data_IF_862875797494
#
_entry.id   IF_862875797494
#
_cell.length_a   1.000
_cell.length_b   1.000
_cell.length_c   1.000
_cell.angle_alpha   90.00
_cell.angle_beta   90.00
_cell.angle_gamma   90.00
#
_symmetry.space_group_name_H-M   'P 1'
#
loop_
_entity.id
_entity.type
_entity.pdbx_description
1 polymer ?
#
# COMPACT_ATOMS: atom_id res chain seq x y z
N UNK A 1 -1.32 -7.61 -33.26
CA UNK A 1 -2.13 -8.93 -33.51
C UNK A 1 -3.04 -8.85 -33.14
N UNK A 2 -3.69 -7.75 -32.67
CA UNK A 2 -5.47 -7.91 -32.41
C UNK A 2 -5.98 -9.11 -31.76
N UNK A 3 -5.05 -9.33 -30.29
CA UNK A 3 -5.43 -11.09 -29.63
C UNK A 3 -6.26 -10.22 -28.70
N UNK A 4 -7.43 -10.96 -28.07
CA UNK A 4 -8.36 -10.11 -26.91
C UNK A 4 -7.89 -11.58 -25.92
N UNK A 5 -8.13 -10.98 -24.92
CA UNK A 5 -8.20 -11.74 -23.79
C UNK A 5 -9.23 -11.51 -22.74
N UNK A 6 -9.63 -12.70 -22.07
CA UNK A 6 -10.40 -12.30 -20.93
C UNK A 6 -9.75 -12.68 -19.57
N UNK A 7 -9.67 -11.65 -18.71
CA UNK A 7 -8.79 -10.99 -17.53
C UNK A 7 -9.08 -11.98 -16.33
N UNK A 8 -9.14 -12.80 -16.08
CA UNK A 8 -9.13 -13.52 -14.83
C UNK A 8 -7.56 -13.22 -13.63
N UNK A 9 -6.65 -12.65 -13.74
CA UNK A 9 -5.84 -12.32 -13.33
C UNK A 9 -6.19 -10.71 -12.45
N UNK A 10 -7.08 -9.92 -13.07
CA UNK A 10 -7.04 -8.58 -12.45
C UNK A 10 -5.97 -8.13 -12.14
N UNK A 11 -4.71 -7.94 -13.26
CA UNK A 11 -3.60 -7.46 -12.92
C UNK A 11 -3.25 -7.83 -11.46
N UNK A 12 -2.96 -9.19 -11.13
CA UNK A 12 -2.76 -9.36 -9.83
C UNK A 12 -3.22 -8.99 -8.60
N UNK A 13 -5.03 -8.73 -8.70
CA UNK A 13 -5.68 -8.78 -8.03
C UNK A 13 -5.81 -7.09 -7.40
N UNK A 14 -5.34 -5.91 -8.58
CA UNK A 14 -5.94 -4.75 -8.47
C UNK A 14 -6.81 -4.59 -9.37
N UNK A 15 -7.04 -4.61 -10.54
CA UNK A 15 -7.88 -4.16 -11.36
C UNK A 15 -9.68 -4.74 -10.49
N UNK A 16 -10.19 -4.59 -9.36
CA UNK A 16 -11.23 -4.93 -8.66
C UNK A 16 -12.04 -4.50 -9.32
N UNK A 17 -12.67 -3.49 -10.19
CA UNK A 17 -13.52 -2.48 -10.91
C UNK A 17 -13.36 -3.27 -12.52
N UNK A 18 -12.75 -3.72 -12.64
CA UNK A 18 -12.24 -3.61 -14.39
C UNK A 18 -11.43 -3.09 -15.14
N UNK A 19 -11.16 -3.18 -16.24
CA UNK A 19 -10.26 -2.09 -16.90
C UNK A 19 -11.13 -0.96 -17.17
N UNK A 20 -10.72 0.11 -17.18
CA UNK A 20 -11.08 1.47 -17.65
C UNK A 20 -12.78 1.51 -16.89
N UNK A 21 -13.05 1.20 -15.75
CA UNK A 21 -14.11 1.50 -15.67
C UNK A 21 -14.56 3.12 -15.74
N UNK A 22 -15.53 3.31 -15.96
CA UNK A 22 -16.10 4.82 -16.60
C UNK A 22 -16.35 5.74 -15.52
N UNK A 23 -16.61 5.30 -14.13
CA UNK A 23 -16.42 5.63 -12.86
C UNK A 23 -15.15 6.42 -12.28
N UNK A 24 -14.07 5.88 -12.47
CA UNK A 24 -12.81 5.65 -12.47
C UNK A 24 -12.10 6.45 -12.89
N UNK A 25 -12.52 5.92 -14.32
CA UNK A 25 -11.99 7.14 -15.90
C UNK A 25 -12.54 8.90 -15.34
N UNK A 26 -13.70 8.96 -15.11
CA UNK A 26 -14.32 10.24 -15.15
C UNK A 26 -13.58 11.01 -13.91
N UNK A 27 -13.55 10.25 -12.41
CA UNK A 27 -12.89 10.81 -11.47
C UNK A 27 -11.64 11.33 -11.56
N UNK A 28 -10.46 10.63 -12.19
CA UNK A 28 -8.83 10.74 -12.52
C UNK A 28 -9.27 11.86 -13.11
N UNK A 29 -10.09 12.16 -14.40
CA UNK A 29 -9.94 12.87 -15.39
C UNK A 29 -10.62 14.46 -14.82
N UNK A 30 -11.30 14.51 -13.94
CA UNK A 30 -11.42 15.44 -13.09
C UNK A 30 -10.65 15.93 -12.36
N UNK A 31 -10.33 15.17 -11.63
CA UNK A 31 -9.14 15.76 -10.78
C UNK A 31 -8.09 16.33 -10.93
N UNK A 32 -7.77 15.41 -12.00
CA UNK A 32 -6.07 15.66 -13.01
C UNK A 32 -6.27 16.97 -13.49
N UNK A 33 -7.88 17.21 -14.00
CA UNK A 33 -7.60 18.75 -14.42
C UNK A 33 -7.97 20.36 -13.61
N UNK A 34 -8.45 19.59 -12.21
CA UNK A 34 -8.63 20.75 -11.30
C UNK A 34 -6.78 20.59 -10.46
N UNK A 35 -6.01 19.42 -9.51
CA UNK A 35 -5.17 19.17 -9.30
C UNK A 35 -4.59 17.86 -9.11
N UNK A 36 -3.22 18.07 -9.54
CA UNK A 36 -2.72 16.50 -9.36
C UNK A 36 -1.84 16.80 -8.25
N UNK A 37 -1.12 17.55 -7.93
CA UNK A 37 0.07 16.65 -6.87
C UNK A 37 0.32 18.49 -5.82
N UNK A 38 0.64 18.39 -4.55
CA UNK A 38 0.74 19.20 -3.70
C UNK A 38 1.50 19.07 -2.64
N UNK A 39 2.23 17.86 -2.67
CA UNK A 39 2.87 17.41 -1.24
C UNK A 39 2.28 17.19 -0.13
N UNK A 40 2.71 16.22 0.97
CA UNK A 40 1.94 16.56 2.26
C UNK A 40 2.14 17.42 3.04
N UNK A 41 2.62 18.51 2.40
CA UNK A 41 2.59 20.24 2.98
C UNK A 41 1.25 20.21 3.23
N UNK A 42 0.28 20.36 2.52
CA UNK A 42 -1.21 20.86 2.06
C UNK A 42 -2.10 19.53 2.25
N UNK A 43 -3.52 19.94 2.77
CA UNK A 43 -4.28 18.99 2.32
C UNK A 43 -5.29 19.29 0.92
N UNK A 44 -5.41 17.99 0.86
CA UNK A 44 -6.33 17.77 -0.51
C UNK A 44 -7.82 17.49 -0.25
N UNK A 45 -9.01 17.72 -0.69
CA UNK A 45 -10.33 17.09 -0.54
C UNK A 45 -10.48 16.16 -0.41
N UNK A 46 -10.10 15.29 -1.87
CA UNK A 46 -9.67 13.98 -1.84
C UNK A 46 -9.52 12.91 -0.98
N UNK A 47 -8.42 13.34 -0.75
CA UNK A 47 -7.00 12.60 0.35
C UNK A 47 -8.69 12.89 1.45
N UNK A 48 -8.73 13.63 2.28
CA UNK A 48 -9.47 13.98 3.57
C UNK A 48 -11.09 12.96 3.50
N UNK A 49 -11.41 12.91 2.13
CA UNK A 49 -12.97 12.53 2.04
C UNK A 49 -12.44 10.70 1.95
N UNK A 50 -11.12 10.30 1.22
CA UNK A 50 -10.91 9.06 1.77
C UNK A 50 -10.22 8.71 2.82
N UNK A 51 -9.58 9.27 3.95
CA UNK A 51 -9.38 9.50 5.28
C UNK A 51 -10.70 9.04 5.92
N UNK A 52 -11.74 9.83 5.96
CA UNK A 52 -12.94 9.82 6.29
C UNK A 52 -13.41 8.76 6.10
N UNK A 53 -13.68 8.28 5.15
CA UNK A 53 -14.52 6.99 4.29
C UNK A 53 -13.75 5.69 5.27
N UNK A 54 -12.32 5.51 4.70
CA UNK A 54 -11.93 4.08 5.52
C UNK A 54 -12.01 4.52 7.37
N UNK A 55 -11.57 5.15 7.55
CA UNK A 55 -11.73 5.62 9.45
C UNK A 55 -13.50 5.04 9.58
N UNK A 56 -14.86 5.73 8.94
CA UNK A 56 -15.64 5.18 9.27
C UNK A 56 -16.59 3.91 8.92
N UNK A 57 -15.59 2.66 8.15
CA UNK A 57 -15.93 1.62 8.08
C UNK A 57 -14.50 0.73 8.35
N UNK A 58 -13.99 0.77 9.14
CA UNK A 58 -12.62 0.12 9.36
C UNK A 58 -12.82 0.58 11.19
N UNK A 59 -11.49 -0.38 11.77
CA UNK A 59 -11.59 -0.38 13.31
C UNK A 59 -10.40 0.64 13.70
N UNK A 60 -9.98 1.41 12.66
CA UNK A 60 -9.01 2.65 12.74
C UNK A 60 -9.21 3.94 13.14
N UNK A 61 -8.77 4.55 13.53
CA UNK A 61 -9.03 6.20 13.72
C UNK A 61 -8.09 7.28 13.23
N UNK A 62 -7.01 6.61 12.42
CA UNK A 62 -5.60 7.27 11.43
C UNK A 62 -6.19 6.48 10.13
N UNK A 63 -5.62 7.15 9.16
CA UNK A 63 -4.68 6.55 8.08
C UNK A 63 -3.27 7.18 7.44
N UNK A 64 -2.67 6.77 7.24
CA UNK A 64 -1.93 7.20 6.22
C UNK A 64 -1.81 6.80 4.68
N UNK A 65 -1.34 7.42 4.08
CA UNK A 65 -1.70 7.59 2.36
C UNK A 65 -0.37 7.44 1.98
N UNK A 66 0.03 6.51 0.88
CA UNK A 66 0.97 6.22 -0.08
C UNK A 66 0.87 5.31 -1.32
N UNK A 67 1.58 4.87 -1.63
CA UNK A 67 1.83 4.45 -3.55
C UNK A 67 1.56 3.29 -3.65
N UNK A 68 2.00 2.11 -2.82
CA UNK A 68 2.47 1.20 -3.00
C UNK A 68 1.95 0.25 -1.77
N UNK A 69 1.85 -1.35 -1.85
CA UNK A 69 1.60 -1.99 -0.49
C UNK A 69 2.48 -2.30 -0.20
N UNK A 70 3.97 -2.18 -0.62
CA UNK A 70 5.41 -1.91 0.19
C UNK A 70 5.40 -0.82 0.73
N UNK A 71 5.27 0.50 0.65
CA UNK A 71 5.20 1.67 1.26
C UNK A 71 4.53 1.02 2.17
N UNK A 72 3.47 0.59 2.31
CA UNK A 72 2.02 0.77 2.95
C UNK A 72 2.64 -0.46 4.79
N UNK A 73 3.46 -1.64 4.42
CA UNK A 73 3.36 -2.22 4.83
C UNK A 73 5.00 -1.68 5.55
N UNK A 74 5.93 -0.97 4.56
CA UNK A 74 6.88 -0.65 5.56
C UNK A 74 6.90 0.92 6.39
N UNK A 75 5.57 1.26 6.65
CA UNK A 75 4.86 2.48 7.43
C UNK A 75 4.38 1.53 8.64
N UNK A 76 3.62 0.41 8.38
CA UNK A 76 3.12 -0.31 9.53
C UNK A 76 4.61 -1.21 10.33
N UNK A 77 5.23 -1.53 9.83
CA UNK A 77 6.43 -1.85 10.55
C UNK A 77 7.12 -0.65 11.51
N UNK A 78 7.58 0.49 10.82
CA UNK A 78 8.07 1.61 11.41
C UNK A 78 7.01 2.19 12.43
N UNK A 79 5.92 2.24 12.01
CA UNK A 79 4.81 2.33 13.38
C UNK A 79 5.23 1.63 14.45
N UNK A 80 5.21 0.16 14.01
CA UNK A 80 5.64 -0.44 15.12
C UNK A 80 6.31 -0.61 16.18
N UNK A 81 7.68 -0.74 15.51
CA UNK A 81 8.75 -0.84 16.14
C UNK A 81 9.09 0.96 17.14
N UNK A 82 8.49 1.80 16.19
CA UNK A 82 8.96 3.15 17.23
C UNK A 82 7.87 2.98 18.23
N UNK A 83 6.62 1.95 17.94
CA UNK A 83 5.92 2.34 19.35
C UNK A 83 6.87 1.51 19.85
N UNK A 84 7.35 -0.11 20.27
CA UNK A 84 7.54 -0.63 20.96
C UNK A 84 9.15 -0.24 21.33
N UNK A 85 9.68 0.87 20.87
CA UNK A 85 10.83 1.78 20.95
C UNK A 85 10.62 2.89 22.57
N UNK A 86 9.20 3.43 22.12
CA UNK A 86 8.89 4.62 22.93
C UNK A 86 8.14 3.85 24.32
N UNK A 87 7.16 2.88 24.40
CA UNK A 87 6.53 2.04 25.15
C UNK A 87 6.49 0.67 25.22
N UNK A 88 7.45 -0.02 24.95
CA UNK A 88 7.17 -1.17 25.41
C UNK A 88 8.73 -1.91 25.38
N UNK A 89 9.65 -0.85 25.77
CA UNK A 89 11.14 -1.30 26.46
C UNK A 89 11.79 -2.26 25.24
N UNK A 90 11.45 -1.30 24.40
CA UNK A 90 12.69 -1.38 23.16
C UNK A 90 12.58 -2.79 22.28
N UNK A 91 11.16 -2.98 22.66
CA UNK A 91 10.75 -4.21 21.27
C UNK A 91 10.84 -3.81 20.00
N UNK A 92 11.39 -4.57 19.04
CA UNK A 92 11.63 -4.23 17.82
C UNK A 92 11.07 -5.05 16.78
N UNK A 93 11.18 -6.47 17.35
CA UNK A 93 11.24 -7.81 16.64
C UNK A 93 9.77 -7.67 15.60
N UNK A 94 10.16 -8.62 14.50
CA UNK A 94 8.67 -8.34 13.27
C UNK A 94 9.04 -10.46 13.46
N UNK A 95 8.14 -10.85 13.15
CA UNK A 95 7.81 -12.23 13.08
C UNK A 95 6.77 -11.90 12.01
N UNK A 96 6.95 -13.02 11.18
CA UNK A 96 6.19 -12.97 9.99
C UNK A 96 6.01 -14.64 9.76
N UNK A 97 5.10 -14.81 8.40
CA UNK A 97 4.81 -16.30 7.91
C UNK A 97 5.43 -16.95 6.91
N UNK A 98 5.88 -18.22 6.76
CA UNK A 98 6.45 -19.03 5.83
C UNK A 98 5.40 -18.65 4.53
N UNK A 99 6.28 -18.63 3.77
CA UNK A 99 5.20 -18.12 2.35
C UNK A 99 4.73 -17.07 1.75
N UNK A 100 4.76 -15.84 3.07
CA UNK A 100 4.39 -14.41 2.91
C UNK A 100 5.16 -13.42 1.98
N UNK A 101 4.37 -13.01 1.61
CA UNK A 101 4.80 -11.63 0.42
C UNK A 101 4.57 -10.22 1.16
N UNK A 102 5.69 -9.56 1.09
CA UNK A 102 5.51 -8.13 2.01
C UNK A 102 6.04 -7.14 1.14
N UNK A 103 6.74 -7.04 -0.11
CA UNK A 103 6.93 -6.24 -0.89
C UNK A 103 8.63 -6.50 -1.19
N UNK A 104 9.54 -5.70 -2.12
CA UNK A 104 10.38 -6.07 -2.48
C UNK A 104 11.83 -4.92 -2.39
N UNK A 105 11.72 -4.13 -1.27
CA UNK A 105 12.23 -3.04 -0.71
C UNK A 105 13.18 -4.30 -0.06
N UNK A 106 14.66 -3.63 0.42
CA UNK A 106 15.75 -4.41 1.67
C UNK A 106 14.63 -5.03 2.54
N UNK A 107 14.25 -3.96 3.35
CA UNK A 107 13.41 -4.57 4.67
C UNK A 107 12.03 -5.61 4.41
N UNK A 108 11.21 -5.32 3.31
CA UNK A 108 10.15 -5.75 3.33
C UNK A 108 10.46 -7.26 2.05
N UNK A 109 11.33 -7.58 1.84
CA UNK A 109 12.44 -8.76 0.90
C UNK A 109 12.63 -9.32 2.33
N UNK A 110 13.28 -9.32 3.16
CA UNK A 110 13.79 -9.83 4.55
C UNK A 110 12.63 -9.90 5.26
N UNK A 111 11.33 -9.70 5.32
CA UNK A 111 10.33 -9.64 5.99
C UNK A 111 9.83 -10.85 5.25
N UNK A 112 9.66 -10.96 4.10
CA UNK A 112 8.80 -11.80 3.14
C UNK A 112 9.32 -13.17 3.08
N UNK A 113 8.29 -14.61 4.09
CA UNK A 113 8.75 -15.82 3.63
C UNK A 113 9.24 -16.97 3.15
N UNK A 114 9.98 -16.27 2.01
CA UNK A 114 10.19 -17.03 0.24
C UNK A 114 11.53 -17.05 0.52
N UNK A 115 12.38 -17.80 0.58
CA UNK A 115 13.75 -17.83 0.37
C UNK A 115 14.10 -17.45 -0.98
N UNK A 116 13.54 -17.49 -2.52
CA UNK A 116 14.11 -17.33 -3.86
C UNK A 116 14.07 -16.02 -3.95
N UNK A 117 13.05 -15.09 -3.26
CA UNK A 117 13.27 -13.48 -2.91
C UNK A 117 14.35 -13.07 -1.89
N UNK A 118 15.06 -13.54 -0.81
CA UNK A 118 15.83 -12.73 0.09
C UNK A 118 16.79 -13.45 -1.11
N UNK A 119 17.26 -14.99 -1.17
CA UNK A 119 18.74 -15.45 -1.52
C UNK A 119 19.68 -14.08 -2.06
N UNK A 120 19.39 -13.55 -3.02
CA UNK A 120 19.95 -12.99 -3.99
C UNK A 120 20.44 -11.29 -3.83
N UNK A 121 20.21 -10.79 -1.98
CA UNK A 121 20.13 -9.88 -0.85
C UNK A 121 20.73 -10.12 0.49
N UNK A 122 21.22 -11.71 0.66
CA UNK A 122 21.58 -12.10 1.55
C UNK A 122 23.08 -11.96 2.33
N UNK A 123 23.52 -11.00 2.81
CA UNK A 123 25.25 -10.58 3.59
C UNK A 123 26.29 -11.45 3.21
#
# INVERSE_FOLDING_TARGET
NDKEYLDFVSGIAVNSLGHCHPVVVKAITEQANTLMHTSNLYYTIPQLKLAELLVKNSCMDKVFICNSGTEATEGAVKLARRYGHIHLNGAYEVITGTGSFHGRTLAMVSASGQTKFQEPYIP
#
